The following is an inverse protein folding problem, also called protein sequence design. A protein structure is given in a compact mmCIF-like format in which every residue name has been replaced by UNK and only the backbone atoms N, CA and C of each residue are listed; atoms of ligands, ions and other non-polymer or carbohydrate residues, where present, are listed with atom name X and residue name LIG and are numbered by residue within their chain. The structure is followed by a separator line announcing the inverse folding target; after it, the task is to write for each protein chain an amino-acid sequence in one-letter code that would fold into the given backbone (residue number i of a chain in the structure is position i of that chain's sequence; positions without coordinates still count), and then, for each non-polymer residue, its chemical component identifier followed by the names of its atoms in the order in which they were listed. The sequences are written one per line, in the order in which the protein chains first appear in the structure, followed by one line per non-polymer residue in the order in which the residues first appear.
data_IF_216900806972
#
_entry.id   IF_216900806972
#
_cell.length_a   1.000
_cell.length_b   1.000
_cell.length_c   1.000
_cell.angle_alpha   90.00
_cell.angle_beta   90.00
_cell.angle_gamma   90.00
#
_symmetry.space_group_name_H-M   'P 1'
#
loop_
_entity.id
_entity.type
_entity.pdbx_description
1 polymer ?
#
# COMPACT_ATOMS: atom_id res chain seq x y z
N UNK A 1 -21.73 15.03 -12.27
CA UNK A 1 -20.05 15.80 -11.79
C UNK A 1 -19.36 15.77 -10.69
N UNK A 2 -20.09 15.48 -9.74
CA UNK A 2 -19.39 15.25 -8.40
C UNK A 2 -18.46 14.38 -8.20
N UNK A 3 -19.02 12.52 -8.88
CA UNK A 3 -18.72 11.34 -9.03
C UNK A 3 -17.59 11.48 -9.86
N UNK A 4 -17.32 12.10 -11.04
CA UNK A 4 -16.16 12.52 -11.73
C UNK A 4 -15.01 13.19 -11.27
N UNK A 5 -15.78 14.32 -10.34
CA UNK A 5 -14.68 15.34 -9.69
C UNK A 5 -13.83 14.22 -8.25
N UNK A 6 -14.37 13.43 -7.67
CA UNK A 6 -13.86 13.05 -6.72
C UNK A 6 -12.81 11.83 -7.59
N UNK A 7 -13.08 10.81 -8.16
CA UNK A 7 -12.48 10.24 -9.35
C UNK A 7 -10.92 11.13 -10.20
N UNK A 8 -11.27 12.21 -10.28
CA UNK A 8 -10.07 12.79 -10.72
C UNK A 8 -8.70 13.34 -9.56
N UNK A 9 -9.66 13.82 -8.61
CA UNK A 9 -9.13 14.81 -7.42
C UNK A 9 -8.23 13.17 -6.42
N UNK A 10 -8.50 12.21 -6.68
CA UNK A 10 -8.25 10.31 -6.27
C UNK A 10 -7.40 10.05 -7.32
N UNK A 11 -7.37 10.85 -8.52
CA UNK A 11 -5.94 10.02 -9.22
C UNK A 11 -4.77 10.88 -9.05
N UNK A 12 -5.42 11.97 -9.17
CA UNK A 12 -4.22 13.04 -8.93
C UNK A 12 -3.54 13.03 -7.57
N UNK A 13 -3.99 12.55 -6.18
CA UNK A 13 -3.85 12.19 -5.49
C UNK A 13 -2.64 11.04 -5.28
N UNK A 14 -3.22 10.12 -5.99
CA UNK A 14 -1.97 9.09 -6.52
C UNK A 14 -1.19 9.16 -7.76
N UNK A 15 -0.93 9.84 -8.31
CA UNK A 15 0.15 10.62 -9.16
C UNK A 15 1.34 11.43 -8.13
N UNK A 16 0.79 12.58 -7.47
CA UNK A 16 1.34 13.17 -6.50
C UNK A 16 2.25 12.37 -5.87
N UNK A 17 1.51 10.93 -5.09
CA UNK A 17 2.20 10.74 -3.99
C UNK A 17 3.54 9.86 -4.68
N UNK A 18 2.80 8.69 -6.05
CA UNK A 18 3.92 7.88 -6.56
C UNK A 18 5.01 9.11 -7.06
N UNK A 19 5.09 10.13 -7.76
CA UNK A 19 6.10 10.73 -7.97
C UNK A 19 7.00 11.34 -6.43
N UNK A 20 6.48 11.25 -5.64
CA UNK A 20 7.19 11.76 -4.52
C UNK A 20 8.13 10.52 -3.83
N UNK A 21 7.23 8.93 -3.23
CA UNK A 21 7.50 8.32 -2.68
C UNK A 21 7.56 6.93 -3.52
N UNK A 22 7.58 7.14 -4.91
CA UNK A 22 7.02 5.99 -5.85
C UNK A 22 8.52 4.70 -5.84
N UNK A 23 9.54 6.01 -6.37
CA UNK A 23 10.87 5.15 -5.75
C UNK A 23 10.98 4.07 -4.69
N UNK A 24 10.91 4.63 -3.34
CA UNK A 24 11.04 4.23 -2.01
C UNK A 24 9.78 2.63 -2.44
N UNK A 25 8.61 3.11 -2.89
CA UNK A 25 7.76 2.24 -2.82
C UNK A 25 8.73 0.73 -3.50
N UNK A 26 8.71 0.88 -4.75
CA UNK A 26 10.05 0.04 -5.16
C UNK A 26 10.81 -0.72 -4.70
N UNK A 27 11.76 0.18 -4.08
CA UNK A 27 13.01 -0.80 -3.66
C UNK A 27 12.43 -1.30 -2.42
N UNK A 28 11.61 -0.65 -1.46
CA UNK A 28 11.23 -1.25 -0.21
C UNK A 28 11.12 -3.12 -0.69
N UNK A 29 9.77 -3.05 -1.70
CA UNK A 29 9.16 -4.61 -2.38
C UNK A 29 9.97 -5.16 -2.50
N UNK A 30 11.71 -4.88 -3.11
CA UNK A 30 12.76 -5.75 -3.48
C UNK A 30 13.14 -5.95 -2.05
N UNK A 31 13.71 -5.25 -1.13
CA UNK A 31 14.19 -5.63 -0.11
C UNK A 31 13.30 -6.41 1.24
N UNK A 32 12.52 -6.39 0.95
CA UNK A 32 11.42 -7.44 1.76
C UNK A 32 11.12 -8.54 1.20
N UNK A 33 11.80 -8.75 0.09
CA UNK A 33 11.80 -10.31 -0.55
C UNK A 33 12.34 -11.23 0.47
N UNK A 34 13.68 -10.43 1.08
CA UNK A 34 14.27 -11.22 2.34
C UNK A 34 13.38 -11.59 3.05
N UNK A 35 12.00 -11.29 3.58
CA UNK A 35 11.17 -12.18 4.69
C UNK A 35 10.15 -12.89 4.02
N UNK A 36 10.28 -13.59 2.90
CA UNK A 36 9.49 -14.31 2.60
C UNK A 36 9.88 -15.84 2.70
N UNK A 37 11.11 -16.33 2.88
CA UNK A 37 11.49 -17.58 3.57
C UNK A 37 10.65 -17.94 4.73
N UNK A 38 10.65 -17.22 5.23
CA UNK A 38 9.70 -16.96 6.82
C UNK A 38 8.44 -16.55 6.91
N UNK A 39 7.62 -15.86 6.09
CA UNK A 39 6.50 -15.07 6.07
C UNK A 39 5.39 -16.38 5.91
N UNK A 40 4.11 -15.76 6.21
CA UNK A 40 2.53 -16.65 5.93
C UNK A 40 2.01 -15.30 4.90
N UNK A 41 0.89 -15.81 4.13
CA UNK A 41 -0.03 -15.17 2.98
C UNK A 41 -0.87 -14.75 4.03
N UNK A 42 -1.20 -13.56 3.60
CA UNK A 42 -2.57 -13.19 4.35
C UNK A 42 -3.82 -13.92 3.37
N UNK A 43 -3.97 -14.59 2.44
CA UNK A 43 -4.88 -15.34 1.56
C UNK A 43 -5.03 -16.61 2.49
N UNK A 44 -4.05 -17.18 2.95
CA UNK A 44 -4.15 -18.51 3.77
C UNK A 44 -5.28 -18.11 5.28
N UNK A 45 -5.46 -17.01 5.33
CA UNK A 45 -6.83 -16.51 6.41
C UNK A 45 -8.20 -17.09 5.94
N UNK A 46 -8.02 -16.84 4.66
CA UNK A 46 -9.73 -16.89 3.88
C UNK A 46 -10.46 -18.46 4.63
N UNK A 47 -11.67 -17.88 5.24
CA UNK A 47 -12.35 -18.49 5.38
C UNK A 47 -12.19 -19.74 6.67
N UNK A 48 -11.01 -18.95 7.51
CA UNK A 48 -9.95 -20.50 8.32
C UNK A 48 -10.74 -19.63 9.53
N UNK A 49 -11.26 -18.47 10.11
CA UNK A 49 -11.10 -18.51 11.58
C UNK A 49 -12.88 -18.53 11.88
N UNK A 50 -13.39 -19.25 12.93
CA UNK A 50 -14.32 -19.86 13.32
C UNK A 50 -15.61 -18.37 12.98
N UNK A 51 -16.45 -18.72 12.24
CA UNK A 51 -18.10 -17.49 11.98
C UNK A 51 -18.43 -16.98 12.97
N UNK A 52 -18.10 -17.24 14.25
CA UNK A 52 -18.85 -16.52 15.22
C UNK A 52 -18.17 -15.55 15.91
N UNK A 53 -16.32 -15.57 15.46
CA UNK A 53 -15.51 -14.67 16.09
C UNK A 53 -15.49 -13.35 15.50
N UNK A 54 -15.45 -12.18 15.83
CA UNK A 54 -15.72 -11.07 15.13
C UNK A 54 -13.94 -10.76 14.78
N UNK A 55 -13.97 -9.48 14.15
CA UNK A 55 -13.02 -8.84 14.05
C UNK A 55 -13.13 -7.46 14.64
N UNK A 56 -12.06 -6.87 15.08
CA UNK A 56 -12.16 -5.85 16.00
C UNK A 56 -10.72 -4.99 15.39
N UNK A 57 -11.08 -3.83 14.38
CA UNK A 57 -10.37 -2.92 13.68
C UNK A 57 -9.75 -1.67 14.61
N UNK A 58 -8.75 -1.73 15.41
CA UNK A 58 -8.39 -0.55 16.03
C UNK A 58 -7.69 0.48 15.18
N UNK A 59 -8.31 2.07 15.03
CA UNK A 59 -7.79 2.67 14.28
C UNK A 59 -7.43 3.98 15.82
N UNK A 60 -6.24 5.35 15.38
CA UNK A 60 -5.46 5.87 16.02
C UNK A 60 -6.26 7.64 16.32
N UNK A 61 -7.76 7.13 15.93
CA UNK A 61 -8.76 8.56 16.40
C UNK A 61 -8.45 8.59 17.91
N UNK A 62 -9.07 10.06 18.07
CA UNK A 62 -9.35 10.89 19.79
C UNK A 62 -10.05 9.53 20.80
N UNK A 63 -11.12 9.28 20.05
CA UNK A 63 -12.15 8.27 20.77
C UNK A 63 -11.30 7.10 21.60
N UNK A 64 -10.26 6.49 20.88
CA UNK A 64 -9.92 4.77 21.06
C UNK A 64 -9.65 5.34 22.88
N UNK A 65 -9.24 6.55 23.09
CA UNK A 65 -8.74 6.84 24.84
C UNK A 65 -9.66 6.06 25.89
N UNK A 66 -11.35 6.37 25.36
CA UNK A 66 -12.04 5.95 26.12
C UNK A 66 -12.68 4.81 26.08
N UNK A 67 -12.08 3.44 25.57
CA UNK A 67 -12.62 2.31 25.28
C UNK A 67 -11.65 1.20 25.54
N UNK A 68 -10.29 2.09 24.65
CA UNK A 68 -9.10 0.92 24.30
C UNK A 68 -8.97 0.02 26.18
N UNK A 69 -8.94 -0.13 26.80
CA UNK A 69 -9.35 -1.13 28.27
C UNK A 69 -9.81 -2.13 27.74
N UNK A 70 -11.46 -1.73 27.42
CA UNK A 70 -11.93 -3.28 26.97
C UNK A 70 -11.71 -4.12 26.19
N UNK A 71 -10.90 -3.72 25.14
CA UNK A 71 -10.31 -4.50 24.59
C UNK A 71 -9.38 -5.84 25.46
N UNK A 72 -9.43 -5.98 26.48
CA UNK A 72 -8.78 -7.08 27.27
C UNK A 72 -10.01 -7.48 27.51
N UNK A 73 -11.24 -7.43 27.97
CA UNK A 73 -12.30 -7.99 28.01
C UNK A 73 -12.34 -9.13 26.42
N UNK A 74 -12.02 -8.84 25.63
CA UNK A 74 -12.31 -9.25 24.10
C UNK A 74 -11.27 -10.15 23.42
N UNK A 75 -9.89 -10.45 24.09
CA UNK A 75 -8.81 -11.00 24.07
C UNK A 75 -9.46 -12.45 24.07
N UNK A 76 -8.94 -13.33 22.88
CA UNK A 76 -9.12 -14.79 22.89
C UNK A 76 -10.91 -14.76 22.25
N UNK A 77 -11.05 -13.67 21.92
CA UNK A 77 -12.83 -13.99 21.73
C UNK A 77 -13.19 -13.31 20.78
N UNK A 78 -12.21 -12.23 20.35
CA UNK A 78 -12.24 -11.68 18.75
C UNK A 78 -11.30 -11.43 18.68
N UNK A 79 -11.02 -11.59 17.10
CA UNK A 79 -9.69 -11.17 16.35
C UNK A 79 -9.24 -9.20 16.48
N UNK A 80 -8.04 -9.16 16.96
CA UNK A 80 -7.35 -7.64 17.07
C UNK A 80 -6.89 -7.32 15.91
N UNK A 81 -7.20 -6.12 15.00
CA UNK A 81 -6.32 -5.70 13.97
C UNK A 81 -6.24 -4.43 14.08
N UNK A 82 -4.73 -3.99 14.31
CA UNK A 82 -4.73 -2.54 14.90
C UNK A 82 -3.84 -1.66 14.03
N UNK A 83 -3.85 -0.87 13.65
CA UNK A 83 -3.01 0.31 12.78
C UNK A 83 -1.61 0.74 13.68
N UNK A 84 -1.16 0.58 12.23
CA UNK A 84 0.30 1.31 12.98
C UNK A 84 0.43 2.18 14.01
N UNK A 85 -0.73 3.43 13.40
CA UNK A 85 -0.05 4.31 14.39
C UNK A 85 -1.40 4.39 15.46
N UNK A 86 -1.98 3.11 16.10
CA UNK A 86 -2.60 3.04 17.14
C UNK A 86 -1.64 2.17 18.53
N UNK A 87 -0.86 1.82 17.81
CA UNK A 87 0.07 -0.06 18.32
C UNK A 87 0.30 0.88 19.56
N UNK A 88 1.27 1.60 20.14
CA UNK A 88 1.72 2.16 21.24
C UNK A 88 0.47 2.73 21.86
N UNK A 89 -0.39 3.58 21.55
CA UNK A 89 -1.26 3.60 23.02
C UNK A 89 -2.18 2.40 23.18
N UNK A 90 -2.25 1.42 22.41
CA UNK A 90 -2.46 -0.17 23.31
C UNK A 90 -1.80 -1.00 23.18
N UNK A 91 -0.61 -0.96 23.27
CA UNK A 91 0.13 -1.68 24.19
C UNK A 91 0.34 -0.92 25.50
N UNK A 92 0.40 0.50 25.53
CA UNK A 92 0.52 0.65 26.96
C UNK A 92 -0.39 0.82 27.63
N UNK A 93 -1.64 0.46 27.55
CA UNK A 93 -3.01 0.23 27.96
C UNK A 93 -2.71 -1.58 28.37
N UNK A 94 -1.78 -2.02 28.10
CA UNK A 94 -1.55 -3.71 28.45
C UNK A 94 -2.40 -4.25 27.48
N UNK A 95 -2.75 -4.14 26.07
CA UNK A 95 -3.47 -5.13 25.29
C UNK A 95 -2.63 -5.61 24.07
N UNK A 96 -2.01 -6.69 24.22
CA UNK A 96 -1.38 -7.24 23.15
C UNK A 96 -2.10 -7.50 22.13
N UNK A 97 -1.97 -6.69 20.89
CA UNK A 97 -2.91 -7.09 19.60
C UNK A 97 -2.76 -8.55 18.82
N UNK A 98 -3.38 -9.23 18.19
CA UNK A 98 -3.39 -10.47 17.46
C UNK A 98 -2.76 -9.89 16.26
N UNK A 99 -3.24 -8.89 15.33
CA UNK A 99 -2.45 -8.39 14.37
C UNK A 99 -2.19 -6.64 14.86
N UNK A 100 -0.97 -6.63 14.37
CA UNK A 100 -0.49 -5.16 13.19
C UNK A 100 -0.63 -4.54 12.10
N UNK A 101 -1.23 -4.13 11.63
CA UNK A 101 -1.43 -4.15 10.48
C UNK A 101 -0.48 -2.91 9.86
N UNK A 102 0.35 -2.53 8.67
CA UNK A 102 1.06 -1.64 8.07
C UNK A 102 1.23 -1.55 6.82
N UNK A 103 1.43 -0.48 6.27
CA UNK A 103 1.23 -0.59 4.87
C UNK A 103 2.82 0.99 4.46
N UNK A 104 2.79 1.90 5.06
CA UNK A 104 3.53 3.13 4.87
C UNK A 104 4.78 2.60 4.71
N UNK A 105 5.75 2.96 3.32
CA UNK A 105 7.27 2.45 3.23
C UNK A 105 7.93 3.43 3.80
N UNK A 106 7.47 4.54 4.24
CA UNK A 106 8.30 6.07 5.13
C UNK A 106 7.58 5.92 6.33
N UNK A 107 7.15 5.17 6.77
CA UNK A 107 6.72 5.34 8.34
C UNK A 107 7.71 5.08 8.93
N UNK A 108 8.01 6.63 9.80
CA UNK A 108 8.46 6.50 11.18
C UNK A 108 9.11 5.43 12.06
N UNK A 109 10.13 4.77 12.56
CA UNK A 109 10.52 3.79 13.46
C UNK A 109 10.08 4.29 15.11
N UNK A 110 10.10 5.60 15.20
CA UNK A 110 9.40 5.90 16.29
C UNK A 110 7.66 5.83 16.96
N UNK A 111 7.43 5.57 15.80
CA UNK A 111 6.06 5.02 16.19
C UNK A 111 6.02 3.67 16.50
N UNK A 112 7.16 2.91 16.64
CA UNK A 112 7.12 1.29 17.07
C UNK A 112 7.70 1.01 18.53
N UNK A 113 7.73 1.74 19.35
CA UNK A 113 8.44 2.11 20.58
C UNK A 113 7.49 0.80 21.53
N UNK A 114 6.77 0.52 21.54
CA UNK A 114 6.15 -0.75 22.52
C UNK A 114 7.04 -1.77 22.81
N UNK A 115 7.49 -2.15 24.14
CA UNK A 115 7.51 -3.43 24.48
C UNK A 115 6.92 -4.42 23.85
N UNK A 116 7.59 -5.70 23.66
CA UNK A 116 7.15 -7.31 23.26
C UNK A 116 6.54 -6.75 22.31
N UNK A 117 6.99 -5.65 20.57
CA UNK A 117 6.49 -5.74 19.44
C UNK A 117 6.95 -6.87 18.61
N UNK A 118 7.99 -7.24 18.88
CA UNK A 118 8.80 -7.98 18.19
C UNK A 118 7.84 -9.77 17.94
N UNK A 119 6.95 -9.89 18.99
CA UNK A 119 5.99 -10.70 19.26
C UNK A 119 4.72 -11.01 18.59
N UNK A 120 4.32 -9.58 17.97
CA UNK A 120 2.75 -9.79 17.54
C UNK A 120 3.36 -10.18 16.05
N UNK A 121 1.85 -10.46 15.70
CA UNK A 121 1.65 -10.66 13.95
C UNK A 121 1.49 -9.33 13.26
N UNK A 122 2.51 -9.17 12.15
CA UNK A 122 2.05 -8.01 11.30
C UNK A 122 1.90 -7.99 9.94
N UNK A 123 0.60 -7.44 9.54
CA UNK A 123 0.09 -8.45 8.40
C UNK A 123 0.62 -6.66 7.64
N UNK A 124 1.31 -6.92 6.80
CA UNK A 124 2.30 -6.17 5.76
C UNK A 124 2.19 -6.62 4.19
N UNK A 125 1.79 -5.15 4.13
CA UNK A 125 2.17 -4.84 2.44
C UNK A 125 3.24 -5.28 1.98
N UNK A 126 3.44 -5.84 1.01
CA UNK A 126 5.07 -5.89 0.01
C UNK A 126 5.60 -4.97 0.36
N UNK A 127 5.35 -3.43 0.02
CA UNK A 127 5.75 -2.02 0.12
C UNK A 127 5.99 -1.29 1.62
N UNK A 128 5.69 -2.25 2.79
CA UNK A 128 5.74 -1.63 3.91
C UNK A 128 7.44 -1.03 4.69
N UNK A 129 7.48 -0.35 5.40
CA UNK A 129 9.18 0.24 5.65
C UNK A 129 9.69 -1.16 6.11
N UNK A 130 10.97 -1.07 5.59
CA UNK A 130 11.55 -2.65 5.47
C UNK A 130 12.27 -2.16 7.43
N UNK A 131 12.47 -1.08 7.41
CA UNK A 131 13.20 -0.99 8.88
C UNK A 131 12.24 -1.64 10.15
N UNK A 132 10.71 -1.04 9.66
CA UNK A 132 9.64 -1.55 10.88
C UNK A 132 9.58 -3.02 11.06
N UNK A 133 9.48 -3.47 9.52
CA UNK A 133 9.25 -5.27 9.42
C UNK A 133 10.99 -5.54 10.42
N UNK A 134 11.81 -5.63 10.23
CA UNK A 134 12.85 -5.58 10.74
C UNK A 134 13.21 -5.66 12.00
N UNK A 135 12.08 -4.54 12.81
CA UNK A 135 11.53 -5.02 14.23
C UNK A 135 11.02 -6.46 14.72
N UNK A 136 10.14 -6.85 13.56
CA UNK A 136 9.45 -8.17 14.01
C UNK A 136 10.15 -9.56 13.72
N UNK A 137 9.91 -10.70 14.71
CA UNK A 137 10.31 -11.72 14.28
C UNK A 137 10.10 -12.43 12.59
N UNK A 138 10.91 -12.47 12.09
CA UNK A 138 10.13 -13.23 10.35
C UNK A 138 9.04 -13.85 10.27
N UNK A 139 8.95 -15.00 11.58
CA UNK A 139 7.86 -15.81 11.15
C UNK A 139 6.96 -15.51 11.80
N UNK A 140 6.61 -13.70 12.04
CA UNK A 140 5.51 -13.59 12.56
C UNK A 140 5.06 -12.50 11.12
N UNK A 141 5.62 -12.31 10.25
CA UNK A 141 5.19 -11.67 9.46
C UNK A 141 4.35 -12.22 8.28
N UNK A 142 2.87 -11.77 8.18
CA UNK A 142 2.02 -11.89 7.39
C UNK A 142 1.88 -11.03 5.71
N UNK A 143 2.07 -11.36 4.94
CA UNK A 143 2.16 -10.68 3.77
C UNK A 143 0.68 -10.43 3.25
N UNK A 144 0.45 -9.25 2.69
CA UNK A 144 -0.56 -9.05 1.53
C UNK A 144 -0.23 -8.39 0.49
N UNK A 145 -1.29 -7.67 -0.48
CA UNK A 145 -0.88 -6.58 -1.37
C UNK A 145 -1.91 -6.13 -1.97
N UNK A 146 -1.87 -4.80 -2.16
CA UNK A 146 -2.61 -3.88 -3.04
C UNK A 146 -2.18 -3.76 -3.86
N UNK A 147 -1.19 -4.61 -4.90
CA UNK A 147 -0.78 -4.46 -6.26
C UNK A 147 -0.11 -5.86 -6.33
N UNK A 148 -0.33 -6.22 -7.53
CA UNK A 148 -0.18 -7.42 -8.40
C UNK A 148 1.19 -7.58 -8.72
N UNK A 149 1.81 -8.48 -9.09
CA UNK A 149 3.13 -8.37 -9.42
C UNK A 149 3.83 -9.51 -9.10
N UNK A 150 5.64 -9.40 -9.21
CA UNK A 150 6.48 -10.92 -8.63
C UNK A 150 6.03 -11.24 -7.43
N UNK A 151 5.65 -10.51 -6.32
CA UNK A 151 5.17 -11.29 -5.12
C UNK A 151 3.80 -11.95 -5.58
N UNK A 152 3.16 -11.66 -6.07
CA UNK A 152 1.78 -12.54 -6.59
C UNK A 152 2.11 -13.95 -7.24
N UNK A 153 3.04 -13.34 -8.23
CA UNK A 153 3.80 -14.87 -9.01
C UNK A 153 4.43 -15.42 -8.50
N UNK A 154 5.38 -14.97 -7.60
CA UNK A 154 5.91 -16.06 -6.45
C UNK A 154 5.08 -16.97 -5.33
N UNK A 155 4.17 -16.04 -4.85
CA UNK A 155 2.96 -16.73 -4.16
C UNK A 155 2.35 -17.90 -4.74
N UNK A 156 2.02 -17.78 -6.03
CA UNK A 156 0.77 -18.47 -6.55
C UNK A 156 2.05 -19.72 -7.19
N UNK A 157 3.41 -19.88 -7.69
CA UNK A 157 4.23 -20.43 -7.96
C UNK A 157 4.44 -21.56 -6.90
N UNK A 158 4.45 -20.89 -5.48
CA UNK A 158 4.71 -21.73 -3.85
C UNK A 158 2.94 -22.39 -3.47
N UNK A 159 2.08 -22.45 -4.81
CA UNK A 159 0.83 -23.47 -4.40
C UNK A 159 0.06 -22.06 -3.93
N UNK A 160 -0.11 -20.90 -3.18
CA UNK A 160 -0.55 -19.77 -2.82
C UNK A 160 -1.09 -18.77 -3.11
N UNK A 161 -1.89 -17.77 -3.03
CA UNK A 161 -2.20 -16.32 -2.97
C UNK A 161 -1.53 -15.59 -2.04
N UNK A 162 -1.59 -14.23 -2.37
CA UNK A 162 -0.99 -13.38 -1.40
C UNK A 162 -1.85 -12.66 -0.65
N UNK A 163 -3.00 -12.64 -1.27
CA UNK A 163 -4.25 -12.24 -0.64
C UNK A 163 -4.01 -10.67 -0.68
N UNK A 164 -4.46 -10.57 -2.84
CA UNK A 164 -4.64 -9.28 -3.13
C UNK A 164 -5.56 -8.32 -2.44
N UNK A 165 -5.90 -7.39 -2.33
CA UNK A 165 -7.03 -6.35 -1.57
C UNK A 165 -7.20 -5.47 -2.40
N UNK A 166 -8.14 -4.50 -2.40
CA UNK A 166 -8.13 -3.33 -2.93
C UNK A 166 -8.18 -2.38 -1.68
N UNK A 167 -6.89 -1.90 -2.03
CA UNK A 167 -6.71 -0.09 -1.07
C UNK A 167 -7.45 0.62 -0.81
N UNK A 168 -8.40 1.24 0.08
CA UNK A 168 -8.93 1.97 0.63
C UNK A 168 -8.31 3.22 0.69
N UNK A 169 -6.82 3.58 1.09
CA UNK A 169 -6.37 4.73 1.09
C UNK A 169 -6.08 4.73 2.60
N UNK A 170 -6.70 3.90 3.41
CA UNK A 170 -5.78 4.56 4.82
C UNK A 170 -5.79 2.71 5.45
N UNK A 171 -4.57 2.50 6.33
CA UNK A 171 -4.20 1.09 6.58
C UNK A 171 -5.85 0.82 7.29
N UNK A 172 -6.78 1.17 7.74
CA UNK A 172 -7.62 0.64 8.83
C UNK A 172 -8.70 0.26 7.37
N UNK A 173 -8.88 1.03 6.65
CA UNK A 173 -9.80 0.31 5.20
C UNK A 173 -9.13 -0.75 4.50
N UNK A 174 -7.98 -1.07 4.83
CA UNK A 174 -7.12 -2.58 4.19
C UNK A 174 -7.14 -3.53 5.36
N UNK A 175 -7.40 -3.45 6.58
CA UNK A 175 -7.92 -3.92 7.47
C UNK A 175 -8.90 -4.74 7.50
N UNK A 176 -10.27 -3.61 7.36
CA UNK A 176 -11.49 -4.20 6.72
C UNK A 176 -11.64 -4.88 5.54
N UNK A 177 -11.07 -4.01 4.94
CA UNK A 177 -10.43 -5.06 3.41
C UNK A 177 -10.13 -6.85 3.55
N UNK A 178 -9.47 -6.92 4.37
CA UNK A 178 -8.54 -8.31 4.74
C UNK A 178 -9.36 -8.94 5.73
N UNK A 179 -10.52 -8.47 6.92
CA UNK A 179 -11.32 -8.62 7.67
C UNK A 179 -12.73 -9.60 6.65
N UNK A 180 -13.01 -8.65 5.38
CA UNK A 180 -14.20 -8.89 4.96
C UNK A 180 -13.50 -10.26 3.45
N UNK A 181 -12.49 -10.28 3.21
CA UNK A 181 -11.96 -11.47 2.67
C UNK A 181 -11.57 -12.26 3.02
N UNK A 182 -11.07 -12.57 4.84
CA UNK A 182 -11.14 -14.06 5.54
C UNK A 182 -12.34 -14.31 6.19
N UNK A 183 -13.50 -13.48 5.98
CA UNK A 183 -14.44 -14.43 5.67
C UNK A 183 -15.70 -13.67 6.97
N UNK A 184 -14.80 -13.36 7.86
CA UNK A 184 -15.71 -12.28 8.99
C UNK A 184 -16.88 -11.96 8.81
N UNK A 185 -18.04 -12.44 9.60
CA UNK A 185 -19.53 -11.62 9.59
C UNK A 185 -19.61 -10.75 10.46
N UNK A 186 -19.21 -10.29 11.14
CA UNK A 186 -18.81 -8.63 12.29
C UNK A 186 -17.37 -8.25 11.84
N UNK A 187 -17.38 -7.32 11.75
CA UNK A 187 -16.41 -5.99 11.85
C UNK A 187 -16.57 -4.44 12.77
N UNK A 188 -16.11 -4.76 14.18
CA UNK A 188 -16.11 -3.69 14.51
C UNK A 188 -15.56 -2.58 14.43
N UNK A 189 -15.36 -1.57 14.62
CA UNK A 189 -14.83 -0.38 14.78
C UNK A 189 -14.18 0.62 15.98
N UNK A 190 -12.92 0.66 16.05
CA UNK A 190 -13.14 1.70 17.56
C UNK A 190 -11.86 2.75 16.92
N UNK A 191 -11.64 3.97 17.55
CA UNK A 191 -10.93 4.86 17.06
C UNK A 191 -10.90 5.88 15.88
N UNK A 192 -11.95 5.25 15.00
CA UNK A 192 -12.12 5.81 13.73
C UNK A 192 -13.09 7.21 13.43
N UNK A 193 -12.74 8.04 14.20
CA UNK A 193 -13.30 9.10 14.88
C UNK A 193 -13.31 9.61 12.93
N UNK A 194 -12.37 9.95 12.29
CA UNK A 194 -12.79 10.46 10.90
C UNK A 194 -13.21 12.11 11.09
N UNK A 195 -12.65 12.50 12.20
CA UNK A 195 -13.31 14.16 12.18
C UNK A 195 -12.05 14.51 13.42
N UNK A 196 -11.96 15.94 13.82
CA UNK A 196 -11.54 16.73 15.18
C UNK A 196 -12.40 16.76 15.94
N UNK A 197 -12.33 16.19 16.42
CA UNK A 197 -12.78 16.41 18.09
C UNK A 197 -12.18 16.55 18.93
N UNK A 198 -12.58 17.63 19.71
CA UNK A 198 -11.67 19.07 20.40
C UNK A 198 -10.66 19.05 20.27
N UNK A 199 -10.54 19.89 19.23
CA UNK A 199 -9.14 20.45 18.11
C UNK A 199 -7.79 18.95 18.22
N UNK A 200 -8.47 17.75 18.19
CA UNK A 200 -7.08 16.79 18.22
C UNK A 200 -7.67 16.04 17.32
N UNK A 201 -6.48 15.37 16.64
CA UNK A 201 -6.63 14.72 15.14
C UNK A 201 -6.24 12.86 16.16
N UNK A 202 -5.49 12.83 16.62
CA UNK A 202 -5.09 11.81 17.42
C UNK A 202 -5.30 10.81 18.62
N UNK A 203 -4.94 10.41 19.32
CA UNK A 203 -4.86 9.31 20.23
C UNK A 203 -4.29 10.14 21.20
N UNK A 204 -4.15 10.37 22.75
CA UNK A 204 -3.22 10.96 23.45
C UNK A 204 -1.86 9.90 23.39
N UNK A 205 -0.41 10.43 23.47
CA UNK A 205 0.76 9.73 23.31
C UNK A 205 0.77 8.91 22.18
N UNK A 206 0.48 9.40 20.62
CA UNK A 206 0.52 9.44 19.66
C UNK A 206 1.83 10.58 19.15
N UNK A 207 3.06 10.37 18.45
CA UNK A 207 3.84 11.52 18.44
C UNK A 207 3.25 12.22 17.27
N UNK A 208 1.86 12.03 16.46
CA UNK A 208 1.35 12.82 15.46
C UNK A 208 0.51 13.52 15.56
N UNK A 209 0.19 14.30 17.12
CA UNK A 209 -0.24 15.39 17.17
C UNK A 209 0.16 16.51 17.06
N UNK A 210 1.43 16.47 17.31
CA UNK A 210 2.57 17.87 16.77
C UNK A 210 2.69 18.26 15.76
N UNK A 211 2.24 19.62 15.58
CA UNK A 211 2.21 20.18 14.27
C UNK A 211 0.64 20.03 13.61
N UNK A 212 -0.43 19.99 14.00
CA UNK A 212 -1.86 20.25 13.02
C UNK A 212 -1.77 21.81 12.76
N UNK A 213 -0.94 22.14 11.51
CA UNK A 213 -1.19 23.36 10.56
C UNK A 213 -2.74 22.47 9.76
N UNK A 214 -3.72 23.42 9.75
CA UNK A 214 -4.48 23.41 8.96
C UNK A 214 -4.24 23.73 7.53
N UNK A 215 -3.47 22.57 6.82
CA UNK A 215 -3.53 23.09 5.55
C UNK A 215 -4.09 22.37 4.23
N UNK A 216 -5.28 21.69 5.12
CA UNK A 216 -5.75 20.72 4.17
C UNK A 216 -7.48 21.55 4.70
N UNK A 217 -8.20 21.48 2.97
CA UNK A 217 -9.19 21.86 2.93
C UNK A 217 -10.23 21.01 4.08
N UNK A 218 -11.23 22.05 4.80
CA UNK A 218 -12.43 21.04 6.00
C UNK A 218 -13.21 20.88 5.29
N UNK A 219 -14.41 20.22 5.49
CA UNK A 219 -15.72 20.17 5.82
C UNK A 219 -16.58 19.94 6.55
N UNK A 220 -17.47 20.12 6.87
CA UNK A 220 -18.39 19.45 8.18
C UNK A 220 -19.45 18.28 7.37
N UNK A 221 -19.24 18.06 8.70
CA UNK A 221 -20.17 16.35 8.15
C UNK A 221 -20.97 16.40 9.39
N UNK A 222 -21.93 15.24 9.73
CA UNK A 222 -22.67 14.92 10.59
C UNK A 222 -21.83 13.65 11.51
N UNK A 223 -21.92 14.17 12.84
CA UNK A 223 -21.11 13.14 14.16
C UNK A 223 -22.06 11.74 14.12
N UNK A 224 -21.87 11.22 14.85
CA UNK A 224 -22.83 9.77 15.57
C UNK A 224 -23.91 10.11 16.56
N UNK A 225 -23.76 11.74 16.90
CA UNK A 225 -24.98 12.02 17.39
C UNK A 225 -25.93 13.40 16.88
N UNK A 226 -26.07 13.42 15.59
CA UNK A 226 -26.27 14.86 14.47
C UNK A 226 -25.71 15.93 14.92
N UNK A 227 -24.62 16.08 15.35
CA UNK A 227 -24.06 17.59 15.38
C UNK A 227 -23.34 17.74 14.39
N UNK A 228 -23.34 19.03 13.50
CA UNK A 228 -21.91 19.46 12.62
C UNK A 228 -20.48 19.18 13.49
N UNK A 229 -19.54 18.52 12.75
CA UNK A 229 -18.21 18.11 13.22
C UNK A 229 -17.42 18.37 12.05
N UNK A 230 -16.24 18.97 12.53
CA UNK A 230 -15.44 18.92 11.29
C UNK A 230 -14.91 18.12 10.71
N UNK A 231 -14.21 17.97 9.70
CA UNK A 231 -13.58 16.65 9.27
C UNK A 231 -12.63 17.39 7.94
N UNK A 232 -11.49 16.43 7.49
CA UNK A 232 -10.22 16.88 6.20
C UNK A 232 -11.18 16.28 5.15
N UNK A 233 -11.12 17.00 3.85
CA UNK A 233 -11.10 16.15 3.14
C UNK A 233 -10.52 14.21 2.21
N UNK A 234 -9.97 14.25 2.93
CA UNK A 234 -9.07 13.04 3.29
C UNK A 234 -10.03 11.99 4.52
N UNK A 235 -10.13 12.64 5.05
CA UNK A 235 -11.20 11.59 6.06
C UNK A 235 -12.66 11.38 5.51
N UNK A 236 -13.14 12.47 4.85
CA UNK A 236 -14.00 12.66 4.35
C UNK A 236 -14.04 11.38 2.92
N UNK A 237 -13.40 11.30 2.33
CA UNK A 237 -13.20 10.39 1.61
C UNK A 237 -12.64 8.62 2.48
N UNK A 238 -12.39 8.41 3.18
CA UNK A 238 -12.16 7.57 3.95
C UNK A 238 -13.60 6.85 4.77
N UNK A 239 -14.35 8.17 5.00
CA UNK A 239 -15.89 7.49 5.85
C UNK A 239 -16.79 7.32 4.17
N UNK A 240 -16.42 7.84 3.14
CA UNK A 240 -17.29 7.23 2.20
C UNK A 240 -16.60 5.86 2.01
N UNK A 241 -15.57 5.28 1.57
CA UNK A 241 -14.87 4.27 1.38
C UNK A 241 -15.21 3.56 2.22
N UNK A 242 -15.54 3.45 4.05
CA UNK A 242 -16.54 2.88 4.52
C UNK A 242 -17.88 2.47 4.60
N UNK A 243 -18.44 3.84 3.81
CA UNK A 243 -20.04 3.43 3.70
C UNK A 243 -20.35 2.43 2.48
N UNK A 244 -19.17 2.82 1.76
CA UNK A 244 -18.96 2.07 0.22
C UNK A 244 -18.80 0.49 0.63
N UNK A 245 -17.89 -0.04 1.44
CA UNK A 245 -17.62 -0.96 2.01
C UNK A 245 -18.71 -1.77 2.53
N UNK A 246 -19.22 -1.42 3.30
CA UNK A 246 -21.00 -1.52 4.12
C UNK A 246 -21.82 -2.16 3.74
N UNK A 247 -21.81 -0.78 2.25
CA UNK A 247 -22.94 -1.47 1.27
C UNK A 247 -22.96 -2.70 0.71
N UNK A 248 -21.76 -2.37 0.16
CA UNK A 248 -21.45 -3.81 -0.81
C UNK A 248 -21.40 -4.84 -0.52
N UNK A 249 -21.21 -4.88 0.84
CA UNK A 249 -20.83 -6.17 1.77
C UNK A 249 -22.47 -6.48 2.96
N UNK A 250 -23.48 -6.72 2.52
CA UNK A 250 -25.08 -6.22 3.05
C UNK A 250 -24.95 -7.54 4.43
N UNK A 251 -24.14 -8.82 4.01
CA UNK A 251 -24.18 -9.99 4.73
C UNK A 251 -23.40 -9.94 5.73
N UNK A 252 -22.65 -8.71 5.96
CA UNK A 252 -21.16 -8.16 7.26
C UNK A 252 -22.12 -7.41 7.97
N UNK A 253 -21.83 -7.49 9.72
CA UNK A 253 -22.22 -6.26 10.37
C UNK A 253 -21.14 -5.41 10.60
N UNK A 254 -21.16 -4.83 10.06
CA UNK A 254 -20.14 -3.26 10.40
C UNK A 254 -20.92 -2.57 11.70
N UNK A 255 -20.20 -2.68 12.32
CA UNK A 255 -20.58 -2.17 13.77
C UNK A 255 -19.64 -0.78 13.93
N UNK A 256 -20.05 0.72 14.06
CA UNK A 256 -19.22 1.26 14.82
C UNK A 256 -19.68 1.83 16.12
N UNK A 257 -18.04 1.21 16.78
CA UNK A 257 -17.83 1.39 18.37
C UNK A 257 -16.88 2.43 18.26
N UNK A 258 -16.75 3.26 17.69
CA UNK A 258 -16.07 4.45 18.12
C UNK A 258 -16.15 5.34 19.31
N UNK A 259 -17.88 5.04 19.54
CA UNK A 259 -17.93 6.30 20.45
C UNK A 259 -17.80 7.36 20.59
N UNK A 260 -17.71 8.41 19.29
CA UNK A 260 -17.49 9.63 18.34
C UNK A 260 -16.98 9.95 17.27
N UNK A 261 -17.20 10.58 16.79
CA UNK A 261 -16.15 10.96 15.41
C UNK A 261 -17.47 11.29 14.30
N UNK A 262 -16.99 11.46 12.97
CA UNK A 262 -17.95 11.19 12.00
C UNK A 262 -18.93 10.37 12.20
N UNK A 263 -20.35 10.68 11.61
CA UNK A 263 -20.95 9.23 10.96
C UNK A 263 -20.99 8.43 10.08
N UNK A 264 -20.85 7.29 9.75
CA UNK A 264 -20.50 6.39 9.05
C UNK A 264 -21.88 6.14 8.61
N UNK A 265 -22.50 6.15 7.30
CA UNK A 265 -23.51 5.49 6.88
C UNK A 265 -23.39 3.99 6.80
N UNK A 266 -24.42 2.83 6.89
CA UNK A 266 -24.32 1.79 6.52
C UNK A 266 -23.53 0.43 7.88
N UNK A 267 -23.25 1.77 9.03
CA UNK A 267 -22.42 0.73 9.55
C UNK A 267 -23.70 0.92 10.92
N UNK A 268 -23.92 -0.28 12.28
CA UNK A 268 -24.58 0.32 13.43
C UNK A 268 -24.09 0.40 14.18
N UNK A 269 -24.30 1.86 15.00
CA UNK A 269 -23.84 2.23 16.18
C UNK A 269 -24.48 1.74 17.74
N UNK A 270 -23.12 1.28 18.23
CA UNK A 270 -22.79 0.50 19.43
C UNK A 270 -22.21 1.29 20.21
N UNK A 271 -21.94 1.04 21.46
CA UNK A 271 -20.40 0.85 22.72
C UNK A 271 -19.54 -0.13 22.21
N UNK A 272 -18.37 -0.33 22.35
CA UNK A 272 -17.29 -1.40 22.72
C UNK A 272 -17.80 -2.07 23.30
N UNK A 273 -18.10 -2.01 24.86
CA UNK A 273 -18.56 -2.57 25.82
C UNK A 273 -20.03 -4.04 25.09
N UNK A 274 -20.92 -2.69 24.89
CA UNK A 274 -22.11 -3.69 24.15
C UNK A 274 -21.94 -4.95 23.21
N UNK A 275 -20.94 -4.37 22.18
CA UNK A 275 -20.46 -5.67 21.19
C UNK A 275 -19.77 -6.47 21.57
N UNK A 276 -19.28 -6.26 22.48
CA UNK A 276 -18.05 -7.50 23.55
C UNK A 276 -19.01 -8.04 24.03
N UNK A 277 -20.44 -7.96 24.81
CA UNK A 277 -21.07 -8.30 25.54
C UNK A 277 -22.06 -9.40 24.39
N UNK A 278 -22.29 -8.59 23.48
CA UNK A 278 -23.51 -9.53 22.55
C UNK A 278 -22.62 -10.86 21.52
N UNK A 279 -21.22 -9.97 21.23
CA UNK A 279 -20.72 -10.95 20.49
C UNK A 279 -19.34 -11.54 20.22
N UNK A 280 -18.29 -11.36 21.62
CA UNK A 280 -17.41 -11.85 22.55
C UNK A 280 -17.94 -13.27 22.81
N UNK A 281 -18.15 -14.41 22.62
CA UNK A 281 -18.78 -15.64 23.39
C UNK A 281 -18.14 -15.84 23.45
N UNK A 282 -17.19 -17.09 22.91
CA UNK A 282 -16.35 -17.91 22.91
C UNK A 282 -15.20 -17.82 22.80
N UNK A 283 -14.04 -18.93 23.89
CA UNK A 283 -12.90 -18.23 23.58
C UNK A 283 -12.13 -19.32 23.21
N UNK A 284 -11.09 -18.93 22.61
CA UNK A 284 -10.14 -19.67 21.53
C UNK A 284 -8.88 -19.32 21.91
N UNK A 285 -8.04 -20.31 21.60
CA UNK A 285 -6.75 -19.83 21.05
C UNK A 285 -6.13 -19.36 19.81
N UNK A 286 -6.46 -18.02 19.76
CA UNK A 286 -5.69 -17.21 18.71
C UNK A 286 -4.71 -17.48 18.02
N UNK A 287 -3.92 -17.00 19.08
CA UNK A 287 -2.58 -17.00 18.57
C UNK A 287 -1.82 -18.28 17.74
N UNK A 288 -2.39 -19.85 18.55
CA UNK A 288 -1.99 -21.12 17.72
C UNK A 288 -3.16 -21.02 16.55
N UNK A 289 -4.09 -20.47 16.46
CA UNK A 289 -5.19 -20.61 14.93
C UNK A 289 -4.22 -19.99 14.08
N UNK A 290 -3.46 -18.47 14.64
CA UNK A 290 -2.69 -17.99 13.27
C UNK A 290 -1.26 -18.78 12.86
N UNK A 291 -0.63 -19.13 13.80
CA UNK A 291 0.93 -20.08 13.95
C UNK A 291 0.24 -21.40 13.10
N UNK A 292 -0.93 -21.76 13.00
CA UNK A 292 -0.85 -23.33 12.02
C UNK A 292 -1.31 -22.73 10.94
N UNK A 293 -1.03 -21.46 9.87
CA UNK A 293 -0.96 -21.09 8.89
C UNK A 293 0.49 -21.70 8.77
N UNK A 294 0.43 -22.33 7.16
CA UNK A 294 1.01 -22.80 7.11
C UNK A 294 2.75 -21.68 6.27
N UNK A 295 3.63 -22.07 6.08
CA UNK A 295 4.96 -20.53 5.71
C UNK A 295 5.43 -21.61 4.66
N UNK A 296 4.83 -20.98 3.26
CA UNK A 296 4.74 -21.66 2.04
C UNK A 296 6.26 -21.69 1.47
N UNK A 297 7.03 -20.55 1.97
CA UNK A 297 8.77 -20.83 1.12
C UNK A 297 9.63 -21.32 2.52
N UNK A 298 9.19 -22.18 3.67
CA UNK A 298 10.00 -22.53 4.65
C UNK A 298 10.82 -23.19 4.08
N UNK A 299 10.39 -24.48 3.31
CA UNK A 299 11.78 -25.43 2.76
C UNK A 299 12.67 -24.72 2.08
N UNK A 300 12.29 -24.26 0.91
CA UNK A 300 13.74 -23.58 -0.24
C UNK A 300 13.36 -22.59 -0.90
N UNK A 301 12.37 -21.54 0.20
CA UNK A 301 12.66 -19.80 0.13
C UNK A 301 13.82 -18.96 -0.24
N UNK A 302 15.05 -18.89 0.49
CA UNK A 302 15.96 -18.36 0.25
C UNK A 302 16.55 -18.78 -1.17
N UNK A 303 16.48 -20.40 -1.74
CA UNK A 303 16.97 -20.36 -3.15
C UNK A 303 15.96 -19.62 -4.08
N UNK A 304 14.65 -19.83 -4.03
CA UNK A 304 13.68 -19.43 -4.69
C UNK A 304 13.56 -17.41 -5.08
N UNK A 305 13.96 -17.19 -3.89
CA UNK A 305 14.26 -15.43 -3.81
C UNK A 305 15.11 -15.27 -4.67
N UNK A 306 16.36 -15.66 -4.17
CA UNK A 306 17.46 -15.48 -5.10
C UNK A 306 17.72 -15.76 -6.58
N UNK A 307 17.14 -16.68 -6.66
CA UNK A 307 16.91 -17.10 -8.13
C UNK A 307 16.05 -16.23 -8.91
N UNK A 308 15.09 -15.07 -8.05
CA UNK A 308 13.62 -14.24 -8.77
C UNK A 308 14.81 -13.16 -9.01
N UNK A 309 15.22 -12.86 -7.86
CA UNK A 309 16.27 -11.39 -7.41
C UNK A 309 17.53 -11.68 -8.33
N UNK A 310 18.48 -12.54 -9.22
CA UNK A 310 18.94 -12.94 -9.97
C UNK A 310 18.58 -12.49 -11.77
N UNK A 311 17.21 -13.26 -11.90
CA UNK A 311 16.82 -13.08 -12.86
C UNK A 311 16.07 -11.54 -12.74
N UNK A 312 15.51 -10.84 -11.93
CA UNK A 312 15.02 -9.50 -12.04
C UNK A 312 16.20 -8.66 -12.34
N UNK A 313 17.64 -9.02 -11.88
CA UNK A 313 18.60 -8.76 -12.30
C UNK A 313 19.33 -8.16 -13.77
N UNK A 314 19.59 -9.44 -14.36
CA UNK A 314 19.58 -9.70 -15.38
C UNK A 314 18.72 -8.65 -16.30
N UNK A 315 17.05 -8.80 -16.27
CA UNK A 315 16.50 -8.44 -16.91
C UNK A 315 17.00 -6.81 -17.03
N UNK A 316 17.21 -6.02 -15.96
CA UNK A 316 16.81 -4.66 -15.57
C UNK A 316 18.24 -4.20 -15.79
N UNK A 317 19.61 -5.19 -16.24
CA UNK A 317 20.99 -4.66 -16.60
C UNK A 317 20.50 -4.82 -18.21
N UNK A 318 19.78 -5.63 -18.87
CA UNK A 318 19.25 -5.65 -20.14
C UNK A 318 18.46 -4.17 -20.82
N UNK A 319 17.60 -4.02 -19.57
CA UNK A 319 16.86 -2.91 -19.78
C UNK A 319 17.85 -1.79 -20.02
N UNK A 320 18.40 -1.85 -19.11
CA UNK A 320 19.85 -0.27 -19.08
C UNK A 320 20.00 -0.56 -20.54
N UNK A 321 20.69 -0.89 -20.94
CA UNK A 321 21.54 -1.45 -22.23
C UNK A 321 20.50 -1.06 -23.65
N UNK A 322 19.27 -1.09 -23.41
CA UNK A 322 18.22 -1.01 -24.33
C UNK A 322 17.96 0.43 -24.94
N UNK A 323 17.87 0.79 -23.22
CA UNK A 323 16.98 2.09 -23.35
C UNK A 323 18.31 3.09 -23.54
N UNK A 324 19.43 2.95 -23.62
CA UNK A 324 20.56 3.71 -24.07
C UNK A 324 20.53 3.82 -25.36
N UNK A 325 20.45 2.64 -25.60
CA UNK A 325 20.68 2.65 -27.51
C UNK A 325 19.61 3.44 -27.78
N UNK A 326 17.88 2.66 -27.21
CA UNK A 326 17.06 3.70 -27.74
C UNK A 326 17.32 4.89 -27.99
N UNK A 327 17.59 5.77 -26.72
CA UNK A 327 18.41 7.30 -26.50
C UNK A 327 19.38 7.74 -27.67
N UNK A 328 20.08 6.88 -28.02
CA UNK A 328 21.17 7.24 -28.84
C UNK A 328 20.58 7.35 -30.51
N UNK A 329 19.75 6.20 -30.77
CA UNK A 329 19.07 5.93 -32.06
C UNK A 329 18.07 6.95 -32.13
N UNK A 330 16.95 7.94 -30.76
CA UNK A 330 15.91 9.08 -30.81
C UNK A 330 16.97 10.42 -30.86
N UNK A 331 18.41 10.67 -30.04
CA UNK A 331 18.93 11.69 -30.73
C UNK A 331 19.71 11.81 -32.60
N UNK A 332 19.53 10.30 -32.68
CA UNK A 332 20.34 10.34 -34.28
C UNK A 332 19.06 10.76 -35.19
N UNK A 333 18.03 10.42 -34.85
CA UNK A 333 16.34 11.22 -35.66
C UNK A 333 16.80 12.32 -35.94
N UNK A 334 16.62 13.05 -34.54
CA UNK A 334 16.29 14.55 -33.90
C UNK A 334 17.80 15.29 -34.82
N UNK A 335 18.91 15.14 -34.65
CA UNK A 335 20.19 15.60 -35.30
C UNK A 335 19.85 15.46 -36.59
N UNK A 336 19.30 14.34 -37.10
CA UNK A 336 18.81 14.65 -39.17
C UNK A 336 17.80 15.60 -39.31
N UNK A 337 17.17 15.33 -38.57
CA UNK A 337 16.24 16.49 -38.83
C UNK A 337 16.34 17.91 -38.90
N UNK A 338 17.07 18.34 -37.45
CA UNK A 338 18.07 19.35 -37.53
C UNK A 338 18.42 19.61 -38.69
N UNK A 339 19.67 18.93 -39.09
CA UNK A 339 20.42 19.18 -39.95
C UNK A 339 19.95 19.21 -41.77
N UNK A 340 18.58 18.85 -41.86
CA UNK A 340 17.89 18.82 -42.84
C UNK A 340 18.16 17.67 -43.73
N UNK A 341 18.64 16.54 -43.22
CA UNK A 341 18.86 15.39 -43.78
C UNK A 341 17.67 14.27 -43.90
N UNK A 342 17.03 14.79 -44.52
CA UNK A 342 15.99 14.17 -44.76
C UNK A 342 15.87 12.89 -45.48
N UNK A 343 16.26 11.63 -45.03
CA UNK A 343 16.20 10.04 -44.83
C UNK A 343 14.88 9.11 -44.45
N UNK A 344 13.77 9.46 -45.41
CA UNK A 344 13.10 8.86 -44.84
C UNK A 344 12.70 7.40 -44.88
N UNK A 345 13.65 6.65 -45.56
CA UNK A 345 14.09 5.21 -44.86
C UNK A 345 14.59 4.84 -43.62
N UNK A 346 15.41 5.86 -43.63
CA UNK A 346 16.63 5.87 -42.51
C UNK A 346 15.73 6.39 -41.11
N UNK A 347 14.62 7.04 -41.27
CA UNK A 347 13.90 7.50 -40.36
C UNK A 347 12.59 6.21 -40.05
N UNK A 348 11.79 5.58 -40.99
CA UNK A 348 11.15 4.47 -40.66
C UNK A 348 11.95 3.76 -39.74
N UNK A 349 13.33 3.17 -40.15
CA UNK A 349 13.81 2.13 -39.91
C UNK A 349 14.17 2.65 -38.44
N UNK A 350 14.81 4.07 -37.79
CA UNK A 350 14.65 4.52 -36.37
C UNK A 350 13.03 4.44 -36.06
N UNK A 351 12.21 4.89 -36.60
CA UNK A 351 10.67 4.92 -35.96
C UNK A 351 10.27 2.99 -35.62
N UNK A 352 10.88 2.12 -36.20
CA UNK A 352 10.40 0.66 -36.04
C UNK A 352 11.10 0.23 -34.70
N UNK A 353 12.38 0.44 -34.82
CA UNK A 353 13.04 0.36 -33.83
C UNK A 353 12.67 0.78 -32.23
N UNK A 354 12.25 1.90 -32.25
CA UNK A 354 11.36 2.76 -31.36
C UNK A 354 10.29 1.73 -30.49
N UNK A 355 9.50 1.85 -31.38
CA UNK A 355 8.18 1.19 -31.60
C UNK A 355 8.63 -0.75 -30.87
N UNK A 356 9.42 -1.06 -31.20
CA UNK A 356 10.33 -2.44 -31.04
C UNK A 356 10.22 -2.26 -29.35
N UNK A 357 11.66 -1.79 -29.56
CA UNK A 357 11.34 -1.21 -27.94
C UNK A 357 10.62 -0.64 -26.93
N UNK A 358 9.31 -0.10 -27.16
CA UNK A 358 8.56 0.47 -26.44
C UNK A 358 7.51 -0.59 -26.22
N UNK A 359 7.29 -1.65 -27.44
CA UNK A 359 6.54 -2.90 -27.22
C UNK A 359 7.57 -3.70 -26.22
N UNK A 360 8.45 -4.04 -26.71
CA UNK A 360 9.24 -4.63 -26.04
C UNK A 360 9.35 -4.47 -24.08
N UNK A 361 9.71 -2.94 -23.80
CA UNK A 361 9.64 -2.70 -22.30
C UNK A 361 8.12 -2.37 -21.65
N UNK A 362 6.81 -2.42 -22.87
CA UNK A 362 5.77 -2.28 -22.11
C UNK A 362 4.95 -4.06 -21.56
N UNK A 363 5.93 -5.05 -22.55
CA UNK A 363 5.59 -6.20 -22.08
C UNK A 363 6.50 -7.01 -20.63
N UNK A 364 7.20 -6.00 -20.47
CA UNK A 364 8.30 -6.76 -19.03
C UNK A 364 7.49 -6.92 -18.12
N UNK A 365 7.88 -8.35 -17.61
CA UNK A 365 7.58 -8.76 -15.82
C UNK A 365 7.69 -7.36 -14.98
N UNK A 366 8.74 -7.00 -14.97
CA UNK A 366 9.14 -5.65 -14.13
C UNK A 366 8.55 -4.59 -14.39
N UNK A 367 7.92 -4.32 -15.48
CA UNK A 367 7.37 -3.09 -15.98
C UNK A 367 6.42 -2.15 -14.91
N UNK A 368 5.59 -2.54 -14.37
CA UNK A 368 4.92 -2.25 -12.84
C UNK A 368 5.64 -1.60 -11.83
N UNK A 369 6.96 -2.09 -11.61
CA UNK A 369 8.24 -1.90 -10.56
C UNK A 369 8.65 -1.00 -10.86
N UNK A 370 9.31 -1.19 -12.25
CA UNK A 370 10.32 0.00 -13.24
C UNK A 370 9.71 1.65 -13.41
N UNK A 371 8.17 1.82 -13.40
CA UNK A 371 7.16 2.55 -13.59
C UNK A 371 7.19 3.60 -12.13
N UNK A 372 6.76 2.75 -10.95
CA UNK A 372 7.36 3.13 -9.73
C UNK A 372 8.60 3.79 -9.45
N UNK A 373 9.49 3.23 -10.02
CA UNK A 373 10.97 3.73 -9.48
C UNK A 373 11.34 4.76 -10.03
N UNK A 374 10.69 4.61 -11.45
CA UNK A 374 11.17 5.99 -12.49
C UNK A 374 9.99 6.72 -12.60
N UNK A 375 8.91 6.73 -11.87
CA UNK A 375 8.12 7.58 -11.89
C UNK A 375 8.27 9.37 -12.25
N UNK A 376 9.30 9.73 -11.91
CA UNK A 376 9.61 11.29 -12.01
C UNK A 376 9.92 11.30 -13.60
N UNK A 377 10.53 10.83 -14.25
CA UNK A 377 11.17 10.62 -16.06
C UNK A 377 9.67 10.10 -16.66
N UNK A 378 9.02 9.32 -16.28
CA UNK A 378 7.80 9.22 -16.82
C UNK A 378 6.73 10.49 -16.79
N UNK A 379 6.93 11.04 -15.59
CA UNK A 379 5.83 12.39 -14.98
C UNK A 379 6.38 13.27 -16.18
N UNK A 380 7.67 13.43 -16.65
CA UNK A 380 7.84 14.29 -17.05
C UNK A 380 7.81 14.06 -18.69
N UNK A 381 8.30 13.08 -19.19
CA UNK A 381 7.54 12.85 -20.78
C UNK A 381 6.44 13.24 -20.80
N UNK A 382 5.02 12.54 -19.77
CA UNK A 382 3.75 12.90 -19.94
C UNK A 382 3.31 14.25 -19.99
N UNK A 383 4.36 14.98 -19.38
CA UNK A 383 3.77 16.95 -19.19
C UNK A 383 4.27 16.96 -20.53
N UNK A 384 5.16 16.96 -21.60
CA UNK A 384 5.78 17.17 -22.64
C UNK A 384 5.03 16.82 -23.80
N UNK A 385 4.12 15.58 -23.40
CA UNK A 385 3.04 15.46 -24.84
C UNK A 385 1.83 16.36 -24.99
N UNK A 386 1.68 17.30 -23.89
CA UNK A 386 0.46 17.88 -24.30
C UNK A 386 0.70 19.27 -25.09
N UNK A 387 2.05 19.59 -25.06
CA UNK A 387 3.27 20.37 -25.99
C UNK A 387 2.97 20.17 -27.37
N UNK A 388 2.03 21.27 -28.51
CA UNK A 388 2.56 21.23 -29.76
C UNK A 388 3.14 21.93 -30.42
N UNK A 389 3.88 21.85 -31.46
CA UNK A 389 4.10 22.42 -32.27
C UNK A 389 3.64 22.80 -33.82
N UNK A 390 3.65 24.09 -34.16
CA UNK A 390 3.16 24.68 -35.56
C UNK A 390 3.67 23.65 -36.72
N UNK A 391 4.93 23.39 -36.64
CA UNK A 391 5.70 23.05 -37.69
C UNK A 391 6.01 21.51 -36.85
N UNK A 392 5.66 20.54 -38.25
CA UNK A 392 5.62 19.07 -38.04
C UNK A 392 6.88 18.60 -38.07
N UNK A 393 7.61 19.43 -38.65
CA UNK A 393 9.64 18.84 -38.34
C UNK A 393 10.00 18.93 -37.26
N UNK A 394 9.84 20.53 -36.37
CA UNK A 394 9.84 20.83 -34.91
C UNK A 394 9.25 19.42 -34.25
N UNK A 395 8.17 19.56 -34.43
CA UNK A 395 7.21 18.35 -33.49
C UNK A 395 7.82 17.23 -33.40
N UNK A 396 8.39 16.37 -34.53
CA UNK A 396 8.86 15.69 -34.48
C UNK A 396 10.59 15.55 -34.19
N UNK A 397 11.34 16.48 -34.14
CA UNK A 397 12.55 16.93 -33.26
C UNK A 397 12.30 16.62 -31.51
N UNK A 398 11.21 17.28 -31.12
CA UNK A 398 10.56 17.78 -30.22
C UNK A 398 10.21 16.29 -29.48
N UNK A 399 9.66 15.49 -30.09
CA UNK A 399 9.22 13.81 -29.79
C UNK A 399 10.53 13.41 -29.46
N UNK A 400 11.32 13.49 -30.69
CA UNK A 400 12.89 12.14 -30.22
C UNK A 400 13.44 12.78 -28.98
N UNK A 401 13.82 14.11 -29.07
CA UNK A 401 14.44 14.49 -27.71
C UNK A 401 13.59 14.44 -26.83
N UNK A 402 12.14 14.07 -26.36
CA UNK A 402 11.95 14.07 -25.31
C UNK A 402 11.78 12.06 -25.17
N UNK A 403 12.04 11.58 -26.12
CA UNK A 403 11.76 10.21 -25.96
C UNK A 403 13.25 9.55 -25.38
N UNK A 404 14.53 10.20 -25.97
CA UNK A 404 15.80 10.11 -25.81
C UNK A 404 16.38 10.41 -24.16
N UNK A 405 15.35 11.77 -23.75
CA UNK A 405 15.71 12.04 -22.04
C UNK A 405 14.78 10.73 -21.63
N UNK A 406 13.54 10.30 -21.67
CA UNK A 406 12.48 9.35 -21.23
C UNK A 406 13.56 8.08 -20.93
N UNK A 407 14.11 7.42 -22.00
CA UNK A 407 14.51 6.13 -22.04
C UNK A 407 16.47 6.39 -21.43
N UNK A 408 16.99 7.41 -21.01
CA UNK A 408 18.28 8.31 -20.05
C UNK A 408 17.47 7.65 -18.72
N UNK A 409 16.13 8.73 -18.59
CA UNK A 409 15.78 8.54 -16.74
C UNK A 409 15.14 7.63 -16.74
N UNK A 410 14.67 6.61 -17.56
CA UNK A 410 14.49 5.69 -17.22
C UNK A 410 15.80 3.78 -16.66
N UNK A 411 16.88 4.34 -17.35
CA UNK A 411 18.29 3.35 -17.57
C UNK A 411 18.64 4.02 -16.25
N UNK A 412 19.05 5.20 -15.81
CA UNK A 412 19.94 6.07 -14.66
C UNK A 412 18.43 5.81 -13.24
N UNK A 413 17.27 5.63 -13.89
CA UNK A 413 16.72 5.59 -12.40
C UNK A 413 16.64 3.77 -11.75
N UNK A 414 16.55 2.89 -12.83
CA UNK A 414 16.59 2.18 -12.36
C UNK A 414 18.21 1.24 -12.09
N UNK A 415 19.11 2.37 -11.65
CA UNK A 415 20.05 2.01 -11.58
C UNK A 415 20.31 0.97 -9.67
N UNK A 416 19.64 1.95 -9.27
CA UNK A 416 19.38 1.76 -7.58
C UNK A 416 18.34 0.28 -7.30
N UNK A 417 17.98 -0.30 -8.35
CA UNK A 417 17.48 -1.86 -8.08
C UNK A 417 18.03 -2.50 -8.11
N UNK A 418 19.06 -2.67 -8.93
CA UNK A 418 20.43 -3.44 -8.83
C UNK A 418 21.22 -3.34 -7.64
N UNK A 419 21.59 -2.06 -7.10
CA UNK A 419 22.31 -1.87 -5.98
C UNK A 419 21.05 -2.61 -4.64
N UNK A 420 19.81 -2.27 -4.90
CA UNK A 420 19.00 -2.86 -3.84
C UNK A 420 18.61 -4.41 -3.89
N UNK A 421 19.01 -5.26 -5.23
CA UNK A 421 19.14 -6.81 -5.28
C UNK A 421 20.76 -6.77 -4.22
N UNK A 422 21.07 -6.43 -5.17
CA UNK A 422 22.38 -6.79 -4.45
C UNK A 422 22.68 -6.64 -2.93
N UNK A 423 21.97 -6.23 -2.01
CA UNK A 423 21.73 -5.36 -0.36
C UNK A 423 20.84 -6.96 -0.05
N UNK A 424 19.86 -6.81 -1.04
CA UNK A 424 18.59 -8.03 -0.39
C UNK A 424 19.48 -9.57 -0.35
N UNK A 425 20.36 -9.57 -1.32
CA UNK A 425 20.85 -11.41 -1.61
C UNK A 425 21.73 -11.23 -0.47
N UNK A 426 22.69 -10.14 0.22
CA UNK A 426 23.60 -10.24 0.91
C UNK A 426 22.72 -10.50 2.50
N UNK A 427 21.36 -10.41 2.72
CA UNK A 427 20.62 -10.64 4.20
C UNK A 427 19.53 -11.81 3.61
N UNK A 428 19.67 -12.38 3.00
CA UNK A 428 19.43 -13.70 2.56
C UNK A 428 20.14 -14.70 2.80
#
# INVERSE_FOLDING_TARGET
RQRQMCIRDSYRIQTNTLIKVGKQIGLASISNMRFLPNCRSGADYKDYFPEDVPAIIVAAGPSLQKNVDLLKKAKGKAITIVVDSAINTVMAHGVMPDFVITVDTNKELKNFTAEGLADVFFLADATANTAVLDMVKPKNLVFYSTDSGTWSRMFSDAGSSLGEIFAGGSVALDAMALAIDWGFKRIIMIGQDLAMTGNKQYADGENLNQNTSFNSPTLYVKDIYGNDVLTKKDYYTFIRSIEDLAYRNPDIDFIDATEGGALKRHTRIMTLQQAIDQYCKNVYNITEMIEAIPRRFATNGNELVKQELQKMKENIELLITRMREGAEVCDKAAYMLEHKQYDKDKLRKINEKIRILDEWYADMEEHKLIKKVTCQANHDYETTIYLTEKDSVAESIRIYKNSAKLYIGIADGVADIIKTIEQCEKEI
#
